data_IF_168318472145
#
_entry.id   IF_168318472145
#
_cell.length_a   1.000
_cell.length_b   1.000
_cell.length_c   1.000
_cell.angle_alpha   90.00
_cell.angle_beta   90.00
_cell.angle_gamma   90.00
#
_symmetry.space_group_name_H-M   'P 1'
#
loop_
_entity.id
_entity.type
_entity.pdbx_description
1 polymer ?
#
# COMPACT_ATOMS: atom_id res chain seq x y z
N UNK A 1 1.54 -2.17 -15.27
CA UNK A 1 0.92 -1.45 -14.91
C UNK A 1 2.03 -1.49 -13.46
N UNK A 2 2.59 -1.20 -12.37
CA UNK A 2 2.88 -1.96 -11.14
C UNK A 2 1.64 -1.41 -9.93
N UNK A 3 1.49 -2.58 -9.76
CA UNK A 3 0.86 -3.65 -8.55
C UNK A 3 1.60 -3.41 -6.96
N UNK A 4 1.42 -2.78 -6.04
CA UNK A 4 1.71 -2.89 -5.08
C UNK A 4 0.42 -2.93 -3.76
N UNK A 5 1.17 -4.01 -3.26
CA UNK A 5 0.42 -4.10 -1.97
C UNK A 5 1.18 -3.37 -0.32
N UNK A 6 -0.20 -2.97 0.16
CA UNK A 6 0.71 -2.07 1.33
C UNK A 6 0.29 -3.31 2.95
N UNK A 7 1.50 -3.58 3.56
CA UNK A 7 1.47 -4.38 4.28
C UNK A 7 2.28 -4.16 5.62
N UNK A 8 2.01 -4.51 6.87
CA UNK A 8 3.04 -4.63 7.98
C UNK A 8 3.40 -5.99 8.00
N UNK A 9 4.92 -5.79 7.61
CA UNK A 9 6.46 -6.53 7.60
C UNK A 9 6.40 -7.69 8.65
N UNK A 10 5.45 -7.56 9.72
CA UNK A 10 4.93 -8.74 10.09
C UNK A 10 3.60 -9.52 9.75
N UNK A 11 2.72 -9.14 9.02
CA UNK A 11 1.56 -9.73 9.37
C UNK A 11 1.33 -10.60 7.80
N UNK A 12 2.72 -11.76 7.97
CA UNK A 12 2.22 -12.86 7.67
C UNK A 12 1.33 -13.48 7.03
N UNK A 13 0.31 -13.60 7.93
CA UNK A 13 -0.66 -14.75 7.28
C UNK A 13 -1.94 -13.92 6.47
N UNK A 14 -1.51 -12.13 6.29
CA UNK A 14 -1.88 -11.45 4.95
C UNK A 14 -1.70 -11.45 3.99
N UNK A 15 0.25 -11.70 4.20
CA UNK A 15 0.77 -11.54 3.27
C UNK A 15 0.73 -13.05 2.09
N UNK A 16 0.76 -13.48 2.96
CA UNK A 16 0.07 -15.25 2.78
C UNK A 16 -1.46 -15.14 1.79
N UNK A 17 -2.08 -13.93 2.39
CA UNK A 17 -3.13 -14.24 1.43
C UNK A 17 -3.10 -13.61 0.58
N UNK A 18 -2.34 -12.49 0.20
CA UNK A 18 -1.93 -11.99 -1.30
C UNK A 18 -1.30 -13.05 -2.31
N UNK A 19 -0.04 -13.64 -1.78
CA UNK A 19 0.22 -14.31 -2.18
C UNK A 19 -0.44 -15.04 -3.45
N UNK A 20 -1.17 -15.85 -2.74
CA UNK A 20 -2.12 -16.90 -3.37
C UNK A 20 -3.16 -15.80 -4.00
N UNK A 21 -3.47 -15.10 -3.72
CA UNK A 21 -4.32 -14.32 -4.66
C UNK A 21 -4.21 -14.00 -5.67
N UNK A 22 -2.84 -13.43 -5.97
CA UNK A 22 -2.04 -12.84 -6.72
C UNK A 22 -1.59 -13.25 -7.70
N UNK A 23 -1.25 -14.59 -7.33
CA UNK A 23 -0.23 -15.81 -7.79
C UNK A 23 -1.60 -17.21 -8.50
N UNK A 24 -2.74 -16.89 -8.28
CA UNK A 24 -4.32 -17.85 -8.60
C UNK A 24 -4.28 -17.18 -9.79
N UNK A 25 -3.94 -15.70 -9.93
CA UNK A 25 -4.75 -14.69 -11.16
C UNK A 25 -3.66 -14.14 -11.84
N UNK A 26 -2.83 -15.11 -11.63
CA UNK A 26 -0.99 -14.69 -12.78
C UNK A 26 -1.11 -13.04 -12.53
N UNK A 27 -0.86 -12.47 -11.08
CA UNK A 27 -0.95 -10.90 -11.61
C UNK A 27 0.33 -10.62 -10.62
N UNK A 28 1.14 -10.30 -11.14
CA UNK A 28 2.49 -9.53 -10.61
C UNK A 28 2.29 -8.37 -9.55
N UNK A 29 3.06 -8.10 -8.90
CA UNK A 29 2.92 -7.13 -7.60
C UNK A 29 4.04 -7.49 -6.78
N UNK A 30 4.21 -6.14 -5.96
CA UNK A 30 5.03 -6.02 -4.94
C UNK A 30 4.94 -5.65 -3.57
N UNK A 31 5.40 -6.07 -2.40
CA UNK A 31 4.85 -5.69 -1.53
C UNK A 31 5.51 -4.16 -0.89
N UNK A 32 4.77 -2.98 -0.40
CA UNK A 32 5.21 -1.83 0.46
C UNK A 32 5.20 -2.50 1.76
N UNK A 33 6.19 -2.13 2.54
CA UNK A 33 5.85 -2.34 4.28
C UNK A 33 5.21 -1.21 4.63
N UNK A 34 4.25 -0.97 4.91
CA UNK A 34 3.22 -0.55 5.71
C UNK A 34 3.62 0.18 6.56
N UNK A 35 3.81 1.76 6.82
CA UNK A 35 4.26 2.41 8.06
C UNK A 35 3.54 2.24 9.66
N UNK A 36 4.31 1.89 10.31
CA UNK A 36 3.85 1.99 11.91
C UNK A 36 3.58 3.31 12.28
N UNK A 37 2.79 3.17 13.49
CA UNK A 37 2.37 4.86 13.66
C UNK A 37 2.89 5.85 13.89
N UNK A 38 4.04 5.43 14.60
CA UNK A 38 5.37 6.26 15.09
C UNK A 38 5.86 6.27 13.33
N UNK A 39 6.95 5.44 13.28
CA UNK A 39 6.98 6.17 11.36
C UNK A 39 6.23 7.06 10.53
N UNK A 40 5.21 6.89 10.73
CA UNK A 40 4.25 7.50 9.79
C UNK A 40 4.00 8.98 10.24
N UNK A 41 3.83 9.16 12.12
CA UNK A 41 4.24 10.61 12.65
C UNK A 41 5.61 11.37 12.13
N UNK A 42 7.02 10.53 12.39
CA UNK A 42 7.72 11.36 12.09
C UNK A 42 7.40 11.73 10.26
N UNK A 43 6.99 10.97 9.48
CA UNK A 43 6.81 10.82 8.24
C UNK A 43 6.04 12.44 7.93
N UNK A 44 4.85 12.60 8.73
CA UNK A 44 4.13 13.62 8.33
C UNK A 44 4.71 14.81 8.81
N UNK A 45 5.62 14.88 10.38
CA UNK A 45 6.27 16.06 10.16
C UNK A 45 7.53 16.19 9.10
N UNK A 46 7.96 15.27 8.91
CA UNK A 46 9.20 15.18 7.71
C UNK A 46 8.36 16.16 6.36
N UNK A 47 6.95 16.18 6.11
CA UNK A 47 6.67 16.31 4.93
C UNK A 47 6.06 17.84 5.31
N UNK A 48 5.88 18.05 6.54
CA UNK A 48 4.80 19.22 7.19
C UNK A 48 3.65 19.40 6.41
N UNK A 49 3.02 18.44 6.94
CA UNK A 49 1.50 17.71 6.76
C UNK A 49 0.91 18.57 8.17
N UNK A 50 0.03 19.16 7.91
CA UNK A 50 -0.60 19.24 9.24
C UNK A 50 -1.83 18.11 9.58
N UNK A 51 -1.51 17.00 10.32
CA UNK A 51 -2.45 16.10 10.94
C UNK A 51 -3.04 16.35 11.63
N UNK A 52 -4.40 15.98 12.32
CA UNK A 52 -5.10 16.59 13.64
C UNK A 52 -5.64 15.06 13.90
N UNK A 53 -4.85 14.64 14.75
CA UNK A 53 -5.09 13.44 15.87
C UNK A 53 -6.13 13.66 15.92
N UNK A 54 -6.84 14.54 16.37
CA UNK A 54 -8.80 14.47 17.04
C UNK A 54 -9.63 13.38 16.12
N UNK A 55 -9.41 13.84 14.68
CA UNK A 55 -9.94 13.27 13.55
C UNK A 55 -9.67 11.93 13.34
N UNK A 56 -8.36 11.72 12.99
CA UNK A 56 -7.08 10.54 12.68
C UNK A 56 -6.87 9.50 13.77
N UNK A 57 -7.48 8.25 14.10
CA UNK A 57 -6.75 7.21 14.87
C UNK A 57 -5.42 6.64 14.05
N UNK A 58 -4.59 6.58 15.28
CA UNK A 58 -2.98 6.50 14.82
C UNK A 58 -2.88 5.52 13.56
N UNK A 59 -3.89 4.52 13.72
CA UNK A 59 -3.78 3.07 12.69
C UNK A 59 -4.28 3.90 11.21
N UNK A 60 -5.59 4.71 11.43
CA UNK A 60 -5.73 5.13 10.19
C UNK A 60 -4.46 6.22 9.68
N UNK A 61 -3.53 7.28 10.51
CA UNK A 61 -2.65 7.64 9.98
C UNK A 61 -2.24 6.85 9.57
N UNK A 62 -1.54 5.92 10.25
CA UNK A 62 -0.26 4.97 9.42
C UNK A 62 -1.15 4.55 7.91
N UNK A 63 -1.84 4.33 7.63
CA UNK A 63 -2.64 3.85 6.71
C UNK A 63 -2.14 5.18 5.42
N UNK A 64 -3.02 6.17 5.79
CA UNK A 64 -2.71 7.34 5.06
C UNK A 64 -1.32 7.36 4.65
N UNK A 65 -0.61 7.77 5.18
CA UNK A 65 0.91 8.20 5.10
C UNK A 65 1.70 6.73 4.60
N UNK A 66 1.13 5.60 4.55
CA UNK A 66 1.70 4.59 3.61
C UNK A 66 1.50 4.53 2.50
N UNK A 67 -0.02 5.56 1.59
CA UNK A 67 -0.34 5.27 0.27
C UNK A 67 0.55 7.05 0.16
N UNK A 68 0.71 8.09 1.01
CA UNK A 68 1.53 9.19 0.64
C UNK A 68 3.04 8.75 0.03
N UNK A 69 3.66 7.64 0.96
CA UNK A 69 4.73 7.33 0.57
C UNK A 69 4.79 6.53 -0.65
N UNK A 70 4.03 5.76 -1.22
CA UNK A 70 3.65 5.15 -2.43
C UNK A 70 3.64 6.40 -3.30
N UNK A 71 3.02 7.39 -3.31
CA UNK A 71 2.61 8.70 -4.20
C UNK A 71 3.72 8.89 -4.13
N UNK A 72 4.54 9.52 -3.22
CA UNK A 72 6.07 9.91 -3.71
C UNK A 72 7.37 9.40 -4.31
N UNK A 73 6.64 8.19 -3.82
CA UNK A 73 7.70 6.52 -4.75
C UNK A 73 7.34 6.96 -5.77
N UNK A 74 6.11 6.73 -6.71
CA UNK A 74 5.66 7.07 -7.68
C UNK A 74 6.32 8.34 -8.46
N UNK A 75 6.29 9.41 -7.81
CA UNK A 75 6.88 10.29 -8.33
C UNK A 75 8.09 10.64 -8.22
N UNK A 76 9.01 9.84 -7.48
CA UNK A 76 10.64 9.75 -7.54
C UNK A 76 10.98 8.83 -8.22
N UNK A 77 10.30 7.91 -8.85
CA UNK A 77 10.67 6.93 -9.89
C UNK A 77 9.78 7.16 -11.01
N UNK A 78 9.53 8.02 -11.56
CA UNK A 78 8.64 8.41 -13.05
C UNK A 78 8.00 7.50 -13.19
N UNK A 79 6.82 7.28 -12.21
CA UNK A 79 6.00 5.99 -12.90
C UNK A 79 4.73 6.81 -13.06
N UNK A 80 3.79 6.49 -14.51
CA UNK A 80 2.66 6.89 -15.01
C UNK A 80 1.63 6.63 -14.50
N UNK A 81 1.34 5.00 -13.70
CA UNK A 81 0.64 4.50 -13.29
C UNK A 81 1.08 3.37 -12.06
N UNK A 82 0.25 3.34 -11.52
CA UNK A 82 0.33 2.50 -10.43
C UNK A 82 -1.25 2.10 -9.55
N UNK A 83 -1.34 0.76 -9.28
CA UNK A 83 -2.11 0.10 -8.63
C UNK A 83 -2.06 -0.02 -7.22
N UNK A 84 -2.74 0.22 -6.07
CA UNK A 84 -2.49 0.48 -4.84
C UNK A 84 -3.26 -0.29 -3.84
N UNK A 85 -3.33 -1.90 -3.40
CA UNK A 85 -4.48 -2.66 -2.88
C UNK A 85 -3.49 -2.49 -1.15
N UNK A 86 -4.71 -2.92 -0.48
CA UNK A 86 -4.39 -3.24 0.72
C UNK A 86 -4.27 -4.67 0.66
N UNK A 87 -3.90 -5.30 2.49
CA UNK A 87 -3.84 -6.46 2.49
C UNK A 87 -4.90 -7.44 2.31
N UNK A 88 -6.15 -7.22 2.99
CA UNK A 88 -7.25 -8.15 3.17
C UNK A 88 -8.14 -8.16 1.81
N UNK A 89 -7.83 -8.00 0.63
CA UNK A 89 -9.16 -8.09 -0.45
C UNK A 89 -8.59 -9.21 -0.84
N UNK A 90 -9.65 -9.49 -2.12
CA UNK A 90 -10.18 -10.91 -3.17
C UNK A 90 -10.08 -10.12 -4.16
N UNK A 91 -9.10 -10.75 -5.59
CA UNK A 91 -9.08 -10.39 -6.69
C UNK A 91 -10.30 -11.06 -7.24
N UNK A 92 -11.03 -10.18 -8.56
CA UNK A 92 -12.06 -11.04 -8.87
C UNK A 92 -11.38 -11.68 -10.23
N UNK A 93 -12.41 -12.23 -11.30
CA UNK A 93 -12.43 -12.87 -12.26
C UNK A 93 -10.98 -12.05 -13.41
N UNK A 94 -11.52 -11.04 -13.41
CA UNK A 94 -11.09 -10.27 -14.38
C UNK A 94 -9.39 -9.28 -14.02
N UNK A 95 -9.23 -9.61 -12.78
CA UNK A 95 -7.91 -9.02 -12.46
C UNK A 95 -7.05 -9.34 -13.52
N UNK A 96 -6.35 -10.32 -13.50
CA UNK A 96 -5.28 -10.34 -14.89
C UNK A 96 -5.50 -9.54 -15.94
N UNK A 97 -6.58 -9.37 -16.42
CA UNK A 97 -6.88 -8.72 -17.64
C UNK A 97 -6.51 -6.52 -17.89
N UNK A 98 -6.44 -6.50 -16.27
CA UNK A 98 -6.83 -4.97 -15.80
C UNK A 98 -5.24 -4.64 -15.34
N UNK A 99 -4.66 -5.49 -14.27
CA UNK A 99 -3.77 -5.49 -13.35
C UNK A 99 -2.24 -6.18 -14.35
N UNK A 100 -2.25 -6.33 -15.30
CA UNK A 100 -1.55 -6.86 -16.28
C UNK A 100 -0.90 -6.22 -17.30
N UNK A 101 -1.74 -4.68 -17.01
CA UNK A 101 -1.53 -3.81 -18.71
C UNK A 101 -0.51 -3.11 -18.44
#
# INVERSE_FOLDING_TARGET
>A
MKNYVISLKTATDRRQHIENQFSHHQVEYQFFNALTPDLAATMADKLKLNVNEKFLAKTELACFMSHVALWQKMLDENISYMAIFEDDIYLGDDASFYLNS
#
